data_IF_155163221123
#
_entry.id   IF_155163221123
#
_cell.length_a   1.000
_cell.length_b   1.000
_cell.length_c   1.000
_cell.angle_alpha   90.00
_cell.angle_beta   90.00
_cell.angle_gamma   90.00
#
_symmetry.space_group_name_H-M   'P 1'
#
loop_
_entity.id
_entity.type
_entity.pdbx_description
1 polymer ?
#
# COMPACT_ATOMS: atom_id res chain seq x y z
N UNK A 1 -10.88 -12.00 -28.42
CA UNK A 1 -9.84 -10.78 -28.09
C UNK A 1 -10.50 -10.11 -26.80
N UNK A 2 -9.78 -10.12 -25.57
CA UNK A 2 -10.04 -9.59 -24.63
C UNK A 2 -9.70 -7.97 -24.71
N UNK A 3 -10.28 -7.28 -24.91
CA UNK A 3 -10.18 -5.89 -24.63
C UNK A 3 -9.86 -5.44 -23.36
N UNK A 4 -8.59 -5.07 -23.41
CA UNK A 4 -7.36 -4.92 -22.59
C UNK A 4 -8.05 -3.44 -22.66
N UNK A 5 -9.13 -3.64 -21.28
CA UNK A 5 -9.36 -2.35 -21.02
C UNK A 5 -8.01 -0.71 -20.19
N UNK A 6 -7.88 0.22 -20.63
CA UNK A 6 -6.80 0.86 -21.03
C UNK A 6 -6.95 1.57 -19.05
N UNK A 7 -5.52 1.40 -18.58
CA UNK A 7 -5.61 1.29 -17.11
C UNK A 7 -5.53 3.41 -17.41
N UNK A 8 -6.41 3.84 -16.84
CA UNK A 8 -6.29 5.44 -16.72
C UNK A 8 -6.47 5.54 -15.43
N UNK A 9 -5.50 6.99 -15.27
CA UNK A 9 -5.64 7.57 -13.58
C UNK A 9 -6.92 7.36 -12.97
N UNK A 10 -8.13 8.10 -13.93
CA UNK A 10 -9.10 8.53 -12.94
C UNK A 10 -9.79 7.05 -12.64
N UNK A 11 -9.82 6.23 -14.35
CA UNK A 11 -10.42 4.97 -13.35
C UNK A 11 -9.98 4.34 -12.39
N UNK A 12 -8.65 4.26 -11.80
CA UNK A 12 -8.18 3.50 -10.57
C UNK A 12 -8.24 4.06 -9.58
N UNK A 13 -7.99 5.10 -9.51
CA UNK A 13 -8.76 6.33 -8.53
C UNK A 13 -10.72 6.38 -7.66
N UNK A 14 -11.18 5.96 -8.94
CA UNK A 14 -12.97 5.74 -8.80
C UNK A 14 -13.14 4.59 -8.32
N UNK A 15 -12.30 3.56 -9.15
CA UNK A 15 -12.10 2.19 -8.69
C UNK A 15 -11.48 1.42 -7.35
N UNK A 16 -10.73 2.67 -6.69
CA UNK A 16 -9.90 2.19 -5.35
C UNK A 16 -10.62 2.94 -4.41
N UNK A 17 -11.28 4.48 -4.93
CA UNK A 17 -12.46 4.48 -3.47
C UNK A 17 -13.27 4.14 -3.04
N UNK A 18 -14.30 3.64 -4.70
CA UNK A 18 -15.50 2.52 -4.39
C UNK A 18 -14.80 1.38 -3.65
N UNK A 19 -13.66 0.77 -3.88
CA UNK A 19 -14.01 -0.54 -2.74
C UNK A 19 -13.60 0.51 -1.66
N UNK A 20 -12.59 1.25 -1.37
CA UNK A 20 -12.33 1.80 0.04
C UNK A 20 -13.59 1.98 0.88
N UNK A 21 -14.67 3.27 0.30
CA UNK A 21 -15.65 3.68 1.08
C UNK A 21 -17.26 2.42 1.44
N UNK A 22 -16.39 1.66 0.69
CA UNK A 22 -17.31 -0.17 0.74
C UNK A 22 -16.84 -0.45 1.93
N UNK A 23 -15.74 -0.50 2.34
CA UNK A 23 -14.97 -1.81 3.30
C UNK A 23 -14.45 -0.66 4.33
N UNK A 24 -14.27 0.89 4.00
CA UNK A 24 -13.97 1.84 5.55
C UNK A 24 -13.89 1.07 6.49
N UNK A 25 -14.91 0.57 7.40
CA UNK A 25 -15.22 0.50 8.79
C UNK A 25 -14.27 -0.43 9.04
N UNK A 26 -14.00 -1.32 7.95
CA UNK A 26 -13.29 -2.80 8.37
C UNK A 26 -11.53 -2.65 8.24
N UNK A 27 -11.48 -1.72 7.05
CA UNK A 27 -10.18 -0.70 7.05
C UNK A 27 -9.55 -0.14 7.89
N UNK A 28 -10.32 0.95 8.83
CA UNK A 28 -9.94 1.34 9.61
C UNK A 28 -9.83 0.62 11.30
N UNK A 29 -10.95 -0.13 11.21
CA UNK A 29 -10.35 -1.51 12.15
C UNK A 29 -9.15 -2.02 11.92
N UNK A 30 -8.87 -2.63 11.38
CA UNK A 30 -7.96 -3.11 10.79
C UNK A 30 -6.30 -2.16 11.13
N UNK A 31 -6.27 -1.20 10.11
CA UNK A 31 -5.40 -0.16 10.96
C UNK A 31 -5.18 0.17 12.32
N UNK A 32 -6.25 0.43 12.94
CA UNK A 32 -6.09 0.68 14.56
C UNK A 32 -5.52 -0.66 15.33
N UNK A 33 -6.20 -1.66 15.16
CA UNK A 33 -5.51 -3.26 15.34
C UNK A 33 -3.79 -3.27 14.94
N UNK A 34 -3.80 -3.34 13.80
CA UNK A 34 -2.26 -3.03 13.32
C UNK A 34 -1.64 -1.89 14.17
N UNK A 35 -2.08 -0.65 14.12
CA UNK A 35 -1.32 0.62 15.25
C UNK A 35 -1.09 -0.14 16.37
N UNK A 36 -2.02 -0.71 17.00
CA UNK A 36 -1.93 -1.04 18.40
C UNK A 36 -1.19 -2.56 18.24
N UNK A 37 -0.83 -3.16 17.41
CA UNK A 37 0.55 -4.58 17.30
C UNK A 37 1.49 -4.16 17.06
N UNK A 38 2.18 -2.96 16.56
CA UNK A 38 3.32 -2.55 15.90
C UNK A 38 4.22 -2.60 16.51
N UNK A 39 3.90 -2.50 18.23
CA UNK A 39 4.96 -2.63 19.55
C UNK A 39 5.21 -4.07 19.85
N UNK A 40 4.67 -4.90 19.42
CA UNK A 40 4.76 -6.41 19.57
C UNK A 40 6.01 -7.04 18.91
N UNK A 41 7.15 -7.53 18.84
CA UNK A 41 7.62 -8.01 18.06
C UNK A 41 7.21 -9.51 17.75
N UNK A 42 7.31 -10.19 16.49
CA UNK A 42 6.65 -11.12 15.91
C UNK A 42 5.55 -11.32 15.45
N UNK A 43 4.69 -10.32 16.17
CA UNK A 43 3.03 -9.77 15.95
C UNK A 43 3.14 -8.99 14.90
N UNK A 44 3.82 -8.11 14.45
CA UNK A 44 3.88 -6.85 14.15
C UNK A 44 4.08 -7.23 13.09
N UNK A 45 5.03 -7.99 12.37
CA UNK A 45 5.93 -8.89 11.01
C UNK A 45 4.43 -9.77 10.53
N UNK A 46 3.53 -10.47 11.14
CA UNK A 46 2.48 -11.46 10.75
C UNK A 46 1.31 -10.13 10.32
N UNK A 47 0.84 -9.17 11.19
CA UNK A 47 -0.05 -8.22 11.17
C UNK A 47 0.30 -7.20 10.15
N UNK A 48 1.49 -6.98 9.82
CA UNK A 48 1.95 -6.04 8.71
C UNK A 48 1.78 -6.31 6.86
N UNK A 49 1.96 -7.93 7.25
CA UNK A 49 2.20 -8.74 5.91
C UNK A 49 0.59 -8.55 5.79
N UNK A 50 -0.36 -9.31 6.63
CA UNK A 50 -1.79 -9.52 6.74
C UNK A 50 -2.18 -7.90 5.93
N UNK A 51 -1.57 -7.02 6.45
CA UNK A 51 -2.27 -5.76 5.97
C UNK A 51 -1.79 -5.35 4.41
N UNK A 52 -0.69 -5.83 4.19
CA UNK A 52 -0.39 -5.75 2.66
C UNK A 52 -1.23 -6.33 1.74
N UNK A 53 -2.46 -7.68 2.16
CA UNK A 53 -3.36 -8.42 1.55
C UNK A 53 -4.65 -7.53 1.85
N UNK A 54 -4.84 -6.78 2.26
CA UNK A 54 -5.84 -6.01 2.40
C UNK A 54 -6.39 -5.41 0.45
N UNK A 55 -5.23 -5.26 -0.30
CA UNK A 55 -5.71 -4.97 -1.80
C UNK A 55 -6.03 -6.14 -2.72
N UNK A 56 -5.22 -7.47 -2.55
CA UNK A 56 -5.58 -8.90 -2.97
C UNK A 56 -6.77 -9.20 -2.75
N UNK A 57 -7.56 -9.11 -1.69
CA UNK A 57 -8.54 -9.84 -1.15
C UNK A 57 -9.92 -8.47 -1.51
N UNK A 58 -9.80 -7.33 -1.45
CA UNK A 58 -10.81 -6.49 -1.87
C UNK A 58 -10.82 -6.62 -3.45
N UNK A 59 -9.83 -6.65 -4.04
CA UNK A 59 -9.88 -6.99 -5.59
C UNK A 59 -10.32 -8.44 -5.90
N UNK A 60 -10.27 -9.25 -5.24
CA UNK A 60 -11.14 -10.57 -5.41
C UNK A 60 -12.55 -10.04 -4.90
N UNK A 61 -13.46 -8.82 -4.68
CA UNK A 61 -14.72 -8.51 -4.12
C UNK A 61 -14.62 -8.99 -2.67
N UNK A 62 -14.24 -9.44 -1.80
CA UNK A 62 -14.21 -9.94 -0.43
C UNK A 62 -14.61 -9.28 0.35
N UNK A 63 -15.41 -9.53 1.67
CA UNK A 63 -15.05 -8.44 2.41
C UNK A 63 -14.39 -9.09 3.66
N UNK A 64 -13.73 -7.73 4.01
CA UNK A 64 -12.17 -8.04 5.33
C UNK A 64 -13.05 -8.12 6.61
N UNK A 65 -12.68 -8.87 7.48
CA UNK A 65 -13.16 -8.91 8.96
C UNK A 65 -11.98 -7.72 9.91
N UNK A 66 -12.15 -7.19 10.35
CA UNK A 66 -10.82 -6.31 11.14
C UNK A 66 -10.03 -7.17 11.55
N UNK A 67 -10.11 -8.32 12.23
CA UNK A 67 -9.47 -9.27 12.56
C UNK A 67 -8.30 -10.51 12.07
N UNK A 68 -8.72 -10.36 10.76
CA UNK A 68 -8.17 -11.11 9.98
C UNK A 68 -6.80 -11.06 9.60
N UNK A 69 -6.18 -9.92 10.30
CA UNK A 69 -4.60 -9.64 10.61
C UNK A 69 -4.25 -10.27 11.14
N UNK A 70 -4.62 -10.84 12.16
CA UNK A 70 -4.21 -11.74 13.81
C UNK A 70 -4.22 -13.32 13.06
N UNK A 71 -4.33 -13.74 11.50
CA UNK A 71 -4.24 -14.75 11.17
C UNK A 71 -2.95 -15.49 10.65
N UNK A 72 -2.52 -16.68 11.52
CA UNK A 72 -1.69 -17.39 11.20
C UNK A 72 -0.61 -17.41 10.47
N UNK A 73 -1.87 -17.85 9.17
CA UNK A 73 -1.01 -18.03 7.71
C UNK A 73 -0.26 -16.51 7.66
N UNK A 74 -0.54 -15.70 7.41
CA UNK A 74 0.48 -14.37 6.99
C UNK A 74 1.70 -14.97 7.09
N UNK A 75 2.24 -15.39 8.74
CA UNK A 75 3.26 -15.78 9.07
C UNK A 75 4.29 -16.98 8.01
N UNK A 76 3.47 -17.30 7.17
CA UNK A 76 4.26 -18.48 6.11
C UNK A 76 5.14 -17.65 5.05
N UNK A 77 4.87 -16.66 5.17
CA UNK A 77 5.49 -15.76 3.51
C UNK A 77 6.59 -14.80 4.52
N UNK A 78 6.88 -14.94 5.47
CA UNK A 78 7.84 -13.75 7.00
C UNK A 78 9.50 -14.23 5.86
N UNK A 79 9.78 -15.23 5.22
CA UNK A 79 10.99 -15.06 5.23
C UNK A 79 10.88 -14.52 3.91
N UNK A 80 10.41 -14.91 2.48
CA UNK A 80 10.22 -14.62 1.50
C UNK A 80 9.75 -12.96 1.91
N UNK A 81 8.79 -12.38 2.30
CA UNK A 81 8.48 -10.91 2.83
C UNK A 81 9.75 -10.57 2.97
N UNK A 82 10.57 -10.54 4.03
CA UNK A 82 12.03 -9.82 4.53
C UNK A 82 13.30 -9.86 3.26
N UNK A 83 13.09 -10.94 2.85
CA UNK A 83 14.11 -11.06 1.19
C UNK A 83 14.03 -10.18 0.24
N UNK A 84 12.33 -9.77 0.03
CA UNK A 84 11.98 -9.22 -1.12
C UNK A 84 12.28 -7.56 -0.74
N UNK A 85 12.03 -7.22 0.53
CA UNK A 85 11.95 -5.81 0.68
C UNK A 85 13.36 -5.66 1.03
N UNK A 86 14.03 -6.64 1.52
CA UNK A 86 15.75 -6.18 1.70
C UNK A 86 16.17 -5.84 -0.02
N UNK A 87 16.10 -6.82 -0.37
CA UNK A 87 16.02 -6.46 -2.03
C UNK A 87 15.98 -5.33 -2.38
N UNK A 88 14.71 -5.29 -2.35
CA UNK A 88 13.95 -3.84 -3.40
C UNK A 88 14.87 -2.36 -2.09
N UNK A 89 15.07 -1.94 -1.12
CA UNK A 89 15.87 -1.12 -0.47
C UNK A 89 16.95 -1.19 -0.87
N UNK A 90 17.34 -2.01 -1.22
CA UNK A 90 19.09 -2.59 -1.56
C UNK A 90 19.37 -2.12 -3.09
N UNK A 91 18.38 -1.87 -3.46
CA UNK A 91 18.32 -1.25 -5.17
C UNK A 91 17.52 -0.05 -5.27
N UNK A 92 16.88 0.33 -4.69
CA UNK A 92 15.74 1.18 -4.26
C UNK A 92 16.81 2.66 -4.20
N UNK A 93 17.60 2.47 -2.55
CA UNK A 93 17.92 3.23 -1.82
C UNK A 93 19.15 3.50 -2.68
N UNK A 94 20.10 3.25 -2.90
CA UNK A 94 20.83 3.71 -4.01
C UNK A 94 20.52 4.31 -5.00
N UNK A 95 19.81 4.00 -5.97
CA UNK A 95 19.34 4.35 -6.96
C UNK A 95 18.85 5.20 -6.92
N UNK A 96 17.87 6.26 -5.83
CA UNK A 96 17.20 7.22 -5.56
C UNK A 96 18.76 8.16 -5.02
N UNK A 97 19.84 7.47 -4.44
CA UNK A 97 20.90 8.63 -4.01
C UNK A 97 21.53 9.03 -5.07
N UNK A 98 22.26 8.09 -6.18
CA UNK A 98 23.46 8.92 -7.09
C UNK A 98 22.18 8.84 -8.19
N UNK A 99 20.92 8.90 -8.69
CA UNK A 99 20.31 9.11 -9.63
C UNK A 99 18.87 9.00 -9.67
N UNK A 100 18.00 9.76 -9.29
CA UNK A 100 16.74 10.16 -8.91
C UNK A 100 15.66 9.76 -9.32
N UNK A 101 16.04 9.68 -10.76
CA UNK A 101 14.87 9.47 -11.89
C UNK A 101 15.00 8.17 -11.96
N UNK A 102 15.82 6.98 -12.19
CA UNK A 102 16.10 5.74 -12.07
C UNK A 102 15.52 4.81 -10.88
N UNK A 103 16.08 5.76 -9.61
CA UNK A 103 15.35 5.22 -8.56
C UNK A 103 13.85 5.31 -8.87
N UNK A 104 13.21 6.39 -8.90
CA UNK A 104 11.52 6.41 -9.18
C UNK A 104 11.49 5.62 -10.14
N UNK A 105 11.94 5.18 -11.24
CA UNK A 105 11.21 4.14 -12.50
C UNK A 105 11.01 2.69 -11.48
N UNK A 106 12.85 2.52 -11.03
CA UNK A 106 12.62 1.12 -10.43
C UNK A 106 11.80 0.67 -9.12
N UNK A 107 11.45 2.04 -8.44
CA UNK A 107 10.64 2.01 -7.33
C UNK A 107 8.70 1.87 -7.78
N UNK A 108 8.68 1.97 -8.51
CA UNK A 108 7.37 2.12 -9.44
C UNK A 108 7.23 1.03 -10.51
N UNK A 109 8.72 0.30 -10.58
CA UNK A 109 8.20 -0.85 -11.12
C UNK A 109 8.32 -2.01 -10.47
N UNK A 110 8.74 -1.80 -9.47
CA UNK A 110 8.69 -2.77 -8.36
C UNK A 110 7.08 -2.79 -7.24
N UNK A 111 6.37 -1.73 -7.25
CA UNK A 111 5.62 -1.73 -6.49
C UNK A 111 4.54 -2.54 -6.40
N UNK A 112 4.11 -3.42 -7.60
CA UNK A 112 3.65 -4.80 -7.07
C UNK A 112 3.89 -5.78 -6.72
N UNK A 113 5.04 -6.02 -6.27
CA UNK A 113 6.43 -7.49 -6.35
C UNK A 113 5.49 -7.79 -4.63
N UNK A 114 5.53 -7.12 -3.56
CA UNK A 114 5.11 -7.77 -2.21
C UNK A 114 3.34 -8.35 -2.73
N UNK A 115 2.34 -7.59 -3.30
CA UNK A 115 1.21 -8.14 -3.81
C UNK A 115 1.50 -9.56 -4.90
N UNK A 116 2.25 -9.06 -5.89
CA UNK A 116 2.64 -10.66 -6.18
C UNK A 116 3.19 -11.74 -5.15
N UNK A 117 4.10 -11.45 -4.79
CA UNK A 117 4.63 -12.94 -4.08
C UNK A 117 3.62 -12.95 -3.09
N UNK A 118 2.84 -12.31 -2.51
CA UNK A 118 1.77 -12.82 -1.42
C UNK A 118 0.61 -13.35 -1.68
N UNK A 119 0.10 -12.83 -2.80
CA UNK A 119 -1.27 -13.52 -3.96
C UNK A 119 -0.33 -14.87 -4.59
N UNK A 120 0.34 -15.04 -5.09
CA UNK A 120 1.13 -16.14 -6.02
C UNK A 120 1.75 -16.67 -5.25
N UNK A 121 2.50 -16.91 -4.14
CA UNK A 121 3.40 -17.35 -2.95
C UNK A 121 4.44 -17.80 -4.15
N UNK A 122 5.07 -16.68 -5.52
CA UNK A 122 6.33 -17.00 -5.95
C UNK A 122 7.45 -16.30 -5.41
N UNK A 123 8.91 -16.67 -5.77
CA UNK A 123 9.97 -16.43 -4.92
C UNK A 123 10.57 -14.88 -5.19
N UNK A 124 10.83 -13.76 -4.12
CA UNK A 124 10.72 -12.71 -4.03
C UNK A 124 11.64 -11.80 -5.66
N UNK A 125 12.40 -12.88 -6.19
CA UNK A 125 12.95 -12.31 -7.47
C UNK A 125 11.99 -12.51 -8.89
N UNK A 126 11.44 -13.35 -8.61
CA UNK A 126 10.23 -13.60 -9.82
C UNK A 126 9.14 -12.82 -9.43
N UNK A 127 9.15 -12.53 -8.25
CA UNK A 127 7.99 -11.34 -7.75
C UNK A 127 8.41 -10.35 -8.27
N UNK A 128 9.41 -9.76 -8.13
CA UNK A 128 10.16 -8.09 -8.93
C UNK A 128 9.74 -8.45 -10.45
N UNK A 129 10.71 -8.98 -10.55
CA UNK A 129 10.37 -9.88 -12.33
C UNK A 129 8.86 -9.37 -12.84
N UNK A 130 8.00 -10.20 -12.43
CA UNK A 130 6.42 -9.92 -12.91
C UNK A 130 6.18 -8.55 -12.60
N UNK A 131 6.08 -8.06 -11.46
CA UNK A 131 5.74 -6.73 -11.45
C UNK A 131 5.94 -5.69 -12.05
N UNK A 132 7.51 -5.69 -12.55
CA UNK A 132 8.14 -4.82 -13.42
C UNK A 132 7.82 -5.08 -14.90
N UNK A 133 7.39 -6.44 -15.07
CA UNK A 133 6.32 -6.66 -16.40
C UNK A 133 5.38 -5.72 -16.43
N UNK A 134 4.28 -6.17 -15.37
CA UNK A 134 2.94 -5.45 -15.16
C UNK A 134 2.54 -4.17 -15.28
N UNK A 135 4.18 -3.53 -14.62
CA UNK A 135 3.68 -2.00 -14.93
C UNK A 135 4.22 -1.66 -15.76
N UNK A 136 5.15 -2.22 -16.68
CA UNK A 136 5.74 -1.53 -18.40
C UNK A 136 4.15 -1.16 -18.75
N UNK A 137 4.66 -0.03 -19.38
CA UNK A 137 3.68 1.32 -20.30
C UNK A 137 2.89 1.65 -19.32
N UNK A 138 3.03 1.40 -17.80
CA UNK A 138 1.66 2.02 -16.89
C UNK A 138 2.19 2.76 -15.65
N UNK A 139 3.95 3.00 -15.68
CA UNK A 139 4.26 3.38 -14.65
C UNK A 139 4.50 4.73 -14.68
N UNK A 140 4.12 6.05 -15.99
CA UNK A 140 3.47 7.36 -15.29
C UNK A 140 1.71 7.63 -15.14
N UNK A 141 1.08 6.64 -15.47
CA UNK A 141 -0.20 6.09 -15.10
C UNK A 141 -0.17 5.93 -13.64
N UNK A 142 0.55 5.12 -12.77
CA UNK A 142 1.02 4.64 -11.51
C UNK A 142 1.55 6.00 -10.81
N UNK A 143 2.62 6.69 -10.97
CA UNK A 143 3.13 7.78 -10.50
C UNK A 143 2.18 8.95 -10.74
N UNK A 144 1.21 9.03 -11.35
CA UNK A 144 -0.18 9.88 -11.75
C UNK A 144 -0.93 9.93 -10.04
N UNK A 145 -1.45 8.79 -9.89
CA UNK A 145 -2.09 8.19 -8.93
C UNK A 145 -1.56 8.42 -7.94
N UNK A 146 -0.25 8.11 -7.45
CA UNK A 146 0.32 7.98 -6.33
C UNK A 146 1.29 9.56 -6.42
N UNK A 147 1.26 10.38 -6.82
CA UNK A 147 1.32 11.94 -6.63
C UNK A 147 0.17 12.48 -6.17
N UNK A 148 -1.26 12.38 -7.15
CA UNK A 148 -2.36 12.75 -6.69
C UNK A 148 -3.08 12.72 -5.53
N UNK A 149 -2.82 11.50 -4.94
CA UNK A 149 -3.30 11.29 -3.63
C UNK A 149 -2.34 11.77 -2.26
N UNK A 150 -1.08 11.91 -2.42
CA UNK A 150 0.19 12.68 -2.12
C UNK A 150 -0.58 14.22 -1.91
N UNK A 151 -0.47 14.67 -2.92
CA UNK A 151 -0.79 15.52 -3.06
C UNK A 151 -2.11 16.22 -2.41
N UNK A 152 -3.19 15.21 -2.34
CA UNK A 152 -4.42 15.71 -1.61
C UNK A 152 -3.79 15.25 -0.55
N UNK A 153 -3.62 14.75 -0.02
CA UNK A 153 -3.29 14.16 1.44
C UNK A 153 -2.58 15.42 2.29
N UNK A 154 -1.73 16.01 1.36
CA UNK A 154 -0.72 16.83 1.44
C UNK A 154 -1.61 18.29 2.16
N UNK A 155 -2.41 18.63 0.68
CA UNK A 155 -3.04 20.29 0.99
C UNK A 155 -3.96 19.84 1.87
N UNK A 156 -4.69 19.01 2.73
CA UNK A 156 -5.72 18.29 3.68
C UNK A 156 -5.11 19.03 4.71
N UNK A 157 -3.94 18.06 4.61
CA UNK A 157 -2.80 18.55 6.18
C UNK A 157 -2.28 19.56 6.29
N UNK A 158 -2.35 20.16 5.63
CA UNK A 158 -2.30 21.83 4.98
C UNK A 158 -3.40 22.50 6.06
N UNK A 159 -4.54 22.41 5.88
CA UNK A 159 -5.58 22.70 5.50
C UNK A 159 -6.14 22.54 7.32
N UNK A 160 -5.89 21.32 7.72
CA UNK A 160 -6.21 21.33 8.97
C UNK A 160 -5.02 21.86 9.98
N UNK A 161 -3.92 21.97 9.82
CA UNK A 161 -2.79 22.49 10.56
C UNK A 161 -3.18 24.17 10.19
N UNK A 162 -3.81 24.28 9.26
CA UNK A 162 -3.72 26.17 9.78
C UNK A 162 -4.87 26.40 10.67
N UNK A 163 -6.32 25.90 10.57
CA UNK A 163 -7.71 26.09 10.78
C UNK A 163 -7.97 25.48 11.94
N UNK A 164 -6.93 24.33 12.45
CA UNK A 164 -7.02 24.05 13.99
C UNK A 164 -6.01 24.21 14.74
N UNK A 165 -6.21 24.99 15.96
CA UNK A 165 -5.29 25.03 16.78
C UNK A 165 -5.38 24.39 17.90
N UNK A 166 -4.08 23.97 18.95
CA UNK A 166 -4.18 23.18 20.10
C UNK A 166 -4.40 21.89 20.06
N UNK A 167 -5.11 21.08 20.98
CA UNK A 167 -5.17 19.81 21.26
C UNK A 167 -5.93 18.80 20.20
N UNK A 168 -7.14 19.43 19.65
CA UNK A 168 -8.19 19.50 18.71
C UNK A 168 -7.58 19.26 17.53
N UNK A 169 -7.02 19.95 17.25
CA UNK A 169 -5.94 19.88 15.90
C UNK A 169 -5.04 18.53 15.54
N UNK A 170 -4.39 18.35 16.89
CA UNK A 170 -3.38 16.99 16.69
C UNK A 170 -4.69 15.87 17.02
N UNK A 171 -5.82 15.74 17.37
CA UNK A 171 -6.72 14.76 17.67
C UNK A 171 -7.06 14.61 15.83
N UNK A 172 -7.32 15.56 15.13
CA UNK A 172 -7.92 15.44 13.86
C UNK A 172 -6.66 14.77 12.94
N UNK A 173 -5.51 15.12 12.92
CA UNK A 173 -4.36 15.03 12.16
C UNK A 173 -4.07 13.71 12.37
N UNK A 174 -4.27 13.14 13.65
CA UNK A 174 -3.94 11.53 13.91
C UNK A 174 -4.86 11.17 13.59
N UNK A 175 -6.33 11.40 13.79
CA UNK A 175 -7.66 10.58 12.70
C UNK A 175 -7.39 10.37 11.28
N UNK A 176 -6.84 11.62 10.79
CA UNK A 176 -6.78 11.67 9.29
C UNK A 176 -5.42 10.72 8.68
N UNK A 177 -4.61 10.52 9.33
CA UNK A 177 -2.68 10.17 9.48
C UNK A 177 -3.84 8.39 8.79
N UNK A 178 -4.18 8.00 10.49
CA UNK A 178 -5.07 6.42 10.35
C UNK A 178 -5.73 6.45 9.20
N UNK A 179 -6.95 7.63 8.84
CA UNK A 179 -7.53 7.16 7.48
C UNK A 179 -6.75 6.83 6.30
N UNK A 180 -5.62 7.95 6.49
CA UNK A 180 -4.69 7.57 4.80
C UNK A 180 -3.99 6.82 4.98
N UNK A 181 -3.67 6.30 5.65
CA UNK A 181 -2.86 4.46 6.30
C UNK A 181 -3.86 3.88 5.34
N UNK A 182 -4.88 3.73 5.66
CA UNK A 182 -5.87 2.93 5.57
C UNK A 182 -5.97 3.04 4.02
N UNK A 183 -6.39 4.05 3.25
CA UNK A 183 -6.35 4.27 2.24
C UNK A 183 -5.01 3.57 0.70
N UNK A 184 -3.94 3.95 1.34
CA UNK A 184 -2.72 3.26 0.59
C UNK A 184 -2.70 2.14 1.07
N UNK A 185 -3.19 1.40 1.50
CA UNK A 185 -3.48 0.07 1.19
C UNK A 185 -4.31 -0.71 0.32
N UNK A 186 -4.78 0.09 -0.83
CA UNK A 186 -5.88 -0.19 -1.42
C UNK A 186 -5.33 -0.24 -2.84
#
# INVERSE_FOLDING_TARGET
METHKKITVAGVLSEGIGLGIKNAVSMLGATVLWLLTIWIPYLNVGTTIAMNTIPIELSKGKVISPLFIFDGKYRKYMGEYFTLIGLMYLAIIPALFFMIIPGIIISIGWSLAIYILLDKGVAPGEAMIRSNKATYGYKWTIFGVSFLLGLAFYVLMMIIFNIASGGFAMLLLFIIAIVYLSLIHI
#
